data_IF_472027603773
#
_entry.id   IF_472027603773
#
_cell.length_a   1.000
_cell.length_b   1.000
_cell.length_c   1.000
_cell.angle_alpha   90.00
_cell.angle_beta   90.00
_cell.angle_gamma   90.00
#
_symmetry.space_group_name_H-M   'P 1'
#
loop_
_entity.id
_entity.type
_entity.pdbx_description
1 polymer ?
#
# COMPACT_ATOMS: atom_id res chain seq x y z
N UNK A 1 -0.28 -0.55 -25.03
CA UNK A 1 -0.58 -1.13 -23.34
C UNK A 1 0.77 -1.47 -23.23
N UNK A 2 1.61 -0.98 -23.55
CA UNK A 2 3.34 -0.45 -23.39
C UNK A 2 3.73 0.15 -21.42
N UNK A 3 2.81 1.70 -21.79
CA UNK A 3 3.10 2.48 -20.72
C UNK A 3 2.24 1.77 -19.41
N UNK A 4 0.89 0.98 -19.60
CA UNK A 4 0.17 0.39 -18.34
C UNK A 4 1.17 -1.17 -17.59
N UNK A 5 2.11 -1.35 -18.85
CA UNK A 5 2.77 -2.47 -18.75
C UNK A 5 4.25 -1.70 -17.98
N UNK A 6 4.55 -0.90 -18.14
CA UNK A 6 5.61 -0.15 -17.69
C UNK A 6 5.67 -0.19 -16.34
N UNK A 7 4.08 0.66 -16.74
CA UNK A 7 3.88 0.83 -14.86
C UNK A 7 3.18 0.17 -13.63
N UNK A 8 2.94 -1.37 -14.29
CA UNK A 8 2.96 -2.41 -13.31
C UNK A 8 4.24 -3.06 -12.97
N UNK A 9 5.19 -2.84 -13.96
CA UNK A 9 6.48 -3.75 -13.69
C UNK A 9 7.50 -2.68 -12.93
N UNK A 10 7.21 -1.55 -12.84
CA UNK A 10 7.88 -0.16 -12.06
C UNK A 10 7.36 -0.56 -10.87
N UNK A 11 6.07 0.02 -10.50
CA UNK A 11 5.22 0.04 -8.85
C UNK A 11 5.70 -1.45 -8.52
N UNK A 12 5.98 -3.06 -9.53
CA UNK A 12 6.07 -3.92 -8.33
C UNK A 12 7.58 -4.14 -8.07
N UNK A 13 8.53 -3.64 -8.69
CA UNK A 13 9.76 -3.44 -8.29
C UNK A 13 9.94 -2.77 -6.97
N UNK A 14 9.50 -1.38 -6.98
CA UNK A 14 10.06 -0.14 -6.16
C UNK A 14 8.99 -0.98 -4.60
N UNK A 15 8.05 -1.81 -4.84
CA UNK A 15 7.16 -2.36 -3.67
C UNK A 15 8.15 -3.19 -3.02
N UNK A 16 8.99 -3.05 -2.23
CA UNK A 16 9.72 -4.46 -1.83
C UNK A 16 8.65 -5.38 -0.33
N UNK A 17 7.87 -6.06 -0.73
CA UNK A 17 7.02 -6.88 0.29
C UNK A 17 6.04 -8.22 -0.45
N UNK A 18 5.28 -9.15 0.39
CA UNK A 18 4.31 -9.63 -0.39
C UNK A 18 3.36 -9.34 0.15
N UNK A 19 2.42 -9.16 -0.38
CA UNK A 19 0.76 -8.85 0.03
C UNK A 19 -0.18 -9.34 -1.02
N UNK A 20 -1.07 -10.09 -0.90
CA UNK A 20 -2.10 -10.28 -1.63
C UNK A 20 -2.03 -10.85 -2.80
N UNK A 21 -2.09 -10.43 -4.50
CA UNK A 21 -2.07 -10.46 -5.47
C UNK A 21 -0.30 -10.03 -6.04
N UNK A 22 0.27 -9.27 -5.17
CA UNK A 22 1.71 -9.19 -5.23
C UNK A 22 2.57 -10.04 -4.77
N UNK A 23 3.33 -10.68 -5.10
CA UNK A 23 4.38 -11.62 -4.49
C UNK A 23 5.84 -11.82 -4.85
N UNK A 24 7.03 -11.30 -4.23
CA UNK A 24 8.12 -11.40 -3.97
C UNK A 24 9.08 -12.25 -3.56
N UNK A 25 9.69 -13.29 -4.09
CA UNK A 25 10.63 -14.07 -3.94
C UNK A 25 11.78 -13.62 -2.31
N UNK A 26 11.84 -12.65 -3.41
CA UNK A 26 13.15 -11.98 -2.44
C UNK A 26 12.91 -10.72 -1.60
N UNK A 27 11.34 -11.13 -1.20
CA UNK A 27 10.77 -10.16 -0.09
C UNK A 27 9.27 -10.90 0.34
N UNK A 28 9.43 -12.09 0.95
CA UNK A 28 8.26 -13.09 0.91
C UNK A 28 7.34 -12.77 2.13
N UNK A 29 7.14 -11.89 2.52
CA UNK A 29 6.55 -11.55 3.70
C UNK A 29 5.96 -10.02 3.57
N UNK A 30 4.84 -9.66 4.50
CA UNK A 30 4.09 -8.95 4.88
C UNK A 30 4.68 -7.57 5.35
N UNK A 31 4.88 -6.48 5.33
CA UNK A 31 5.54 -5.33 5.90
C UNK A 31 4.24 -4.62 6.29
N UNK A 32 4.13 -4.11 7.64
CA UNK A 32 3.27 -3.23 8.26
C UNK A 32 3.27 -1.95 7.36
N UNK A 33 4.83 -1.32 7.56
CA UNK A 33 4.81 -0.19 6.58
C UNK A 33 4.34 -0.10 5.86
N UNK A 34 4.41 -0.99 4.57
CA UNK A 34 3.99 -0.94 3.29
C UNK A 34 2.28 -0.51 2.90
N UNK A 35 1.77 -0.66 4.18
CA UNK A 35 0.50 -0.38 3.85
C UNK A 35 0.42 0.89 4.07
N UNK A 36 1.08 2.03 4.82
CA UNK A 36 0.82 3.12 4.78
C UNK A 36 0.95 3.83 3.95
N UNK A 37 1.49 2.92 2.22
CA UNK A 37 1.81 4.00 1.38
C UNK A 37 1.24 3.27 0.06
N UNK A 38 0.34 3.92 -0.75
CA UNK A 38 0.16 3.30 -2.34
C UNK A 38 1.45 4.18 -3.33
N UNK A 39 1.88 3.11 -4.18
CA UNK A 39 2.85 3.62 -5.50
C UNK A 39 1.57 4.40 -6.37
N UNK A 40 1.56 5.63 -6.68
CA UNK A 40 1.44 6.46 -7.60
C UNK A 40 2.12 6.14 -9.03
N UNK A 41 1.73 5.81 -10.06
CA UNK A 41 2.07 6.08 -11.00
C UNK A 41 1.84 7.41 -11.99
N UNK A 42 2.81 8.26 -12.24
CA UNK A 42 2.48 9.51 -13.45
C UNK A 42 3.02 8.64 -14.91
N UNK A 43 2.62 9.59 -16.13
CA UNK A 43 3.06 9.84 -16.66
C UNK A 43 3.42 10.93 -17.31
N UNK A 44 4.87 11.50 -17.37
CA UNK A 44 4.91 12.76 -17.74
C UNK A 44 4.97 13.57 -19.38
N UNK A 45 4.71 12.39 -20.11
CA UNK A 45 5.03 12.83 -21.99
C UNK A 45 6.37 12.03 -21.90
N UNK A 46 7.42 11.87 -21.09
CA UNK A 46 8.79 11.04 -21.28
C UNK A 46 8.54 9.65 -20.94
N UNK A 47 9.16 9.28 -19.67
CA UNK A 47 8.90 8.56 -18.76
C UNK A 47 7.51 8.20 -17.52
N UNK A 48 7.39 6.98 -17.22
CA UNK A 48 7.02 6.47 -15.90
C UNK A 48 7.60 6.86 -14.70
N UNK A 49 6.82 7.59 -13.98
CA UNK A 49 7.40 8.19 -12.88
C UNK A 49 6.26 7.71 -11.53
N UNK A 50 7.05 6.62 -10.84
CA UNK A 50 6.35 6.38 -9.52
C UNK A 50 6.93 6.90 -8.05
N UNK A 51 5.65 7.26 -7.30
CA UNK A 51 5.89 7.68 -5.95
C UNK A 51 5.36 7.29 -5.06
N UNK A 52 5.95 7.22 -3.53
CA UNK A 52 5.36 6.14 -2.32
C UNK A 52 4.60 7.43 -2.09
N UNK A 53 3.05 7.67 -2.24
CA UNK A 53 2.32 8.68 -1.67
C UNK A 53 1.37 8.13 -0.24
N UNK A 54 1.30 8.49 1.00
CA UNK A 54 0.94 7.99 1.80
C UNK A 54 -0.89 7.80 1.81
N UNK A 55 -0.90 6.44 2.28
CA UNK A 55 -2.42 6.54 2.17
C UNK A 55 -2.83 6.88 2.95
N UNK A 56 -4.30 7.86 2.38
CA UNK A 56 -4.90 8.24 3.30
C UNK A 56 -5.76 7.28 4.79
N UNK A 57 -5.93 7.37 5.66
CA UNK A 57 -6.07 7.12 7.05
C UNK A 57 -7.79 6.46 6.53
N UNK A 58 -8.01 5.61 7.21
CA UNK A 58 -9.47 5.10 6.86
C UNK A 58 -10.36 5.78 8.00
N UNK A 59 -11.51 6.44 7.17
CA UNK A 59 -12.72 7.22 7.89
C UNK A 59 -12.80 6.38 9.21
N UNK A 60 -13.16 7.38 9.89
CA UNK A 60 -13.22 7.08 11.93
C UNK A 60 -14.61 6.21 11.48
N UNK A 61 -15.76 7.10 10.20
CA UNK A 61 -17.25 5.86 10.21
C UNK A 61 -17.01 4.47 9.52
N UNK A 62 -15.84 4.23 9.05
CA UNK A 62 -15.93 3.12 8.61
C UNK A 62 -14.63 2.21 9.78
N UNK A 63 -13.45 3.07 10.26
CA UNK A 63 -13.35 2.55 11.17
C UNK A 63 -13.83 1.77 12.61
N UNK A 64 -14.91 2.30 12.81
CA UNK A 64 -15.98 2.01 13.66
C UNK A 64 -16.57 0.96 13.35
N UNK A 65 -16.85 0.36 11.81
CA UNK A 65 -18.07 -0.28 11.89
C UNK A 65 -16.70 -2.20 12.01
N UNK A 66 -15.65 -2.16 12.67
CA UNK A 66 -14.84 -3.03 12.43
C UNK A 66 -14.43 -3.24 13.74
N UNK A 67 -14.64 -4.88 14.90
CA UNK A 67 -14.21 -5.34 15.53
C UNK A 67 -12.26 -4.82 16.23
N UNK A 68 -12.03 -4.49 17.18
CA UNK A 68 -10.49 -4.31 17.15
C UNK A 68 -9.66 -5.00 16.79
N UNK A 69 -10.04 -6.72 17.59
CA UNK A 69 -9.43 -7.88 16.86
C UNK A 69 -9.55 -8.00 15.09
N UNK A 70 -9.97 -7.73 14.73
CA UNK A 70 -9.85 -7.89 13.22
C UNK A 70 -8.92 -6.35 12.65
N UNK A 71 -9.27 -5.28 12.97
CA UNK A 71 -8.22 -4.27 13.24
C UNK A 71 -6.59 -4.96 13.37
N UNK A 72 -6.57 -5.32 14.39
CA UNK A 72 -4.98 -5.40 14.95
C UNK A 72 -4.58 -6.53 13.97
N UNK A 73 -5.43 -7.17 13.16
CA UNK A 73 -4.89 -8.26 12.10
C UNK A 73 -3.77 -7.39 10.70
N UNK A 74 -4.15 -6.22 11.12
CA UNK A 74 -4.09 -6.04 9.60
C UNK A 74 -3.42 -4.22 9.64
N UNK A 75 -3.45 -3.44 11.14
CA UNK A 75 -3.04 -2.36 11.26
C UNK A 75 -1.71 -2.68 12.07
N UNK A 76 -1.46 -1.34 12.08
CA UNK A 76 0.36 -1.55 13.60
C UNK A 76 -1.12 -0.98 14.96
N UNK A 77 0.46 -1.17 15.90
CA UNK A 77 -0.21 -0.67 17.30
C UNK A 77 -0.38 1.03 17.04
N UNK A 78 0.64 1.76 16.24
CA UNK A 78 0.68 3.51 16.34
C UNK A 78 -0.44 3.55 15.22
N UNK A 79 -0.79 2.97 14.27
CA UNK A 79 -2.46 3.24 13.34
C UNK A 79 -3.64 3.00 14.02
N UNK A 80 -3.56 2.04 15.02
CA UNK A 80 -4.46 1.55 15.59
C UNK A 80 -4.85 2.83 17.19
N UNK A 81 -4.06 3.53 17.35
CA UNK A 81 -3.69 4.34 18.42
C UNK A 81 -4.33 5.83 17.39
N UNK A 82 -4.55 6.30 16.86
CA UNK A 82 -4.47 7.12 15.98
C UNK A 82 -6.18 6.91 15.36
N UNK A 83 -7.00 5.84 15.27
CA UNK A 83 -8.19 5.75 15.29
C UNK A 83 -9.18 6.57 14.00
N UNK A 84 -8.98 6.11 12.84
CA UNK A 84 -9.60 6.70 11.52
C UNK A 84 -9.45 8.07 11.49
N UNK A 85 -8.54 8.56 12.38
CA UNK A 85 -8.39 10.08 12.03
C UNK A 85 -7.20 10.35 11.03
#
# INVERSE_FOLDING_TARGET
>A
MLLVSESIARSALERRESRGGHTRDDYPKMDPEWRQYNHLTTWNGKKVEIEAEKAKPLPEELFSLFEMDELKKYFTEKELAKGGK
#
